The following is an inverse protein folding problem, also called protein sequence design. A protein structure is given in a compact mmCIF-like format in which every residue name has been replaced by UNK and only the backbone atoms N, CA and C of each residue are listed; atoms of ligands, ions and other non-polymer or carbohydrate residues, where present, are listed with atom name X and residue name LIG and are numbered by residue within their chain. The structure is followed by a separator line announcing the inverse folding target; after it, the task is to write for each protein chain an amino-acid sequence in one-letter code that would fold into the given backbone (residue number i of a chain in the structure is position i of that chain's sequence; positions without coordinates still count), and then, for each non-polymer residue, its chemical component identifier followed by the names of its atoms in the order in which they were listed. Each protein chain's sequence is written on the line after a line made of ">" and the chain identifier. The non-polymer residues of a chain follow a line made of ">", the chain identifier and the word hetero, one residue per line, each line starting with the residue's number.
data_IF_938166389151
#
_entry.id   IF_938166389151
#
_cell.length_a   1.000
_cell.length_b   1.000
_cell.length_c   1.000
_cell.angle_alpha   90.00
_cell.angle_beta   90.00
_cell.angle_gamma   90.00
#
_symmetry.space_group_name_H-M   'P 1'
#
loop_
_entity.id
_entity.type
_entity.pdbx_description
1 polymer ?
#
# COMPACT_ATOMS: atom_id res chain seq x y z
N UNK A 1 7.82 -36.32 6.40
CA UNK A 1 6.38 -36.09 5.31
C UNK A 1 5.79 -36.84 5.07
N UNK A 2 4.69 -37.67 4.80
CA UNK A 2 3.89 -38.52 3.61
C UNK A 2 3.39 -37.19 1.83
N UNK A 3 3.66 -38.03 0.94
CA UNK A 3 3.11 -37.17 0.43
C UNK A 3 1.70 -36.53 -0.15
N UNK A 4 1.03 -37.36 1.20
CA UNK A 4 -0.95 -37.04 1.38
C UNK A 4 -0.71 -35.96 2.30
N UNK A 5 0.03 -35.57 2.87
CA UNK A 5 -0.05 -34.91 3.59
C UNK A 5 0.83 -33.50 3.16
N UNK A 6 1.59 -33.27 2.28
CA UNK A 6 2.23 -32.15 1.51
C UNK A 6 0.88 -30.75 1.78
N UNK A 7 0.50 -31.48 0.66
CA UNK A 7 -0.62 -30.53 0.30
C UNK A 7 -1.82 -29.96 1.51
N UNK A 8 -2.16 -30.80 2.19
CA UNK A 8 -2.76 -30.46 3.43
C UNK A 8 -2.24 -29.05 4.31
N UNK A 9 -0.47 -29.08 4.47
CA UNK A 9 0.18 -28.59 4.99
C UNK A 9 0.60 -27.27 4.64
N UNK A 10 0.56 -27.18 3.06
CA UNK A 10 1.19 -26.25 2.04
C UNK A 10 0.07 -24.63 2.27
N UNK A 11 1.10 -23.62 3.32
CA UNK A 11 0.51 -22.79 2.84
C UNK A 11 1.41 -22.03 2.29
N UNK A 12 2.80 -21.24 3.14
CA UNK A 12 3.97 -20.51 2.54
C UNK A 12 4.72 -21.28 3.04
N UNK A 13 5.89 -20.31 2.39
CA UNK A 13 7.52 -21.19 2.59
C UNK A 13 8.36 -20.15 3.70
N UNK A 14 8.79 -21.47 4.57
CA UNK A 14 9.48 -22.83 4.05
C UNK A 14 8.22 -23.69 4.99
N UNK A 15 7.54 -24.96 3.78
CA UNK A 15 6.84 -25.94 4.19
C UNK A 15 6.00 -26.19 5.88
N UNK A 16 7.61 -26.10 6.33
CA UNK A 16 7.33 -26.53 8.05
C UNK A 16 6.97 -25.28 8.98
N UNK A 17 7.63 -24.06 8.65
CA UNK A 17 7.66 -22.80 9.30
C UNK A 17 7.70 -21.98 8.42
N UNK A 18 6.32 -21.48 8.07
CA UNK A 18 6.47 -20.25 6.83
C UNK A 18 6.90 -18.76 7.49
N UNK A 19 6.95 -18.10 6.32
CA UNK A 19 7.59 -16.74 6.61
C UNK A 19 6.82 -15.57 7.28
N UNK A 20 5.65 -15.89 7.59
CA UNK A 20 4.21 -15.34 8.02
C UNK A 20 3.30 -16.21 8.30
N UNK A 21 2.49 -15.91 9.53
CA UNK A 21 1.81 -16.17 9.63
C UNK A 21 -0.10 -15.98 9.27
N UNK A 22 -1.17 -17.18 9.30
CA UNK A 22 -2.42 -16.66 8.23
C UNK A 22 -3.15 -15.41 8.48
N UNK A 23 -3.57 -15.03 7.91
CA UNK A 23 -4.26 -13.70 7.95
C UNK A 23 -5.91 -14.01 8.74
N UNK A 24 -6.80 -13.47 8.83
CA UNK A 24 -6.88 -11.71 8.62
C UNK A 24 -5.77 -11.34 9.73
N UNK A 25 -4.87 -9.64 9.62
CA UNK A 25 -3.98 -9.59 10.32
C UNK A 25 -4.66 -8.29 11.03
N UNK A 26 -4.59 -7.74 12.43
CA UNK A 26 -5.19 -6.88 13.20
C UNK A 26 -3.86 -5.80 13.47
N UNK A 27 -3.94 -4.60 12.98
CA UNK A 27 -3.16 -3.18 13.41
C UNK A 27 -3.50 -1.97 14.18
N UNK A 28 -3.31 -1.87 15.58
CA UNK A 28 -3.17 -1.55 16.79
C UNK A 28 -2.12 0.24 16.60
N UNK A 29 -2.84 0.66 16.96
CA UNK A 29 -2.72 2.47 16.81
C UNK A 29 -1.31 2.34 14.82
N UNK A 30 -2.06 1.96 14.32
CA UNK A 30 -1.80 2.37 13.28
C UNK A 30 -1.43 3.56 12.62
N UNK A 31 -0.20 4.48 11.86
CA UNK A 31 0.08 5.62 12.18
C UNK A 31 0.21 5.82 10.68
N UNK A 32 -0.35 7.04 9.99
CA UNK A 32 -0.36 7.44 8.68
C UNK A 32 -0.05 9.02 8.79
N UNK A 33 0.78 8.99 7.40
CA UNK A 33 1.10 10.47 7.15
C UNK A 33 0.90 10.30 5.52
N UNK A 34 0.17 10.89 4.95
CA UNK A 34 -0.76 10.75 3.70
C UNK A 34 -0.72 12.08 2.96
N UNK A 35 0.12 12.18 2.02
CA UNK A 35 0.15 13.68 1.49
C UNK A 35 0.08 13.16 -0.01
N UNK A 36 -1.06 14.23 -0.29
CA UNK A 36 -1.54 14.03 -1.76
C UNK A 36 -1.43 14.90 -3.10
N UNK A 37 -0.44 14.72 -3.97
CA UNK A 37 -0.33 15.58 -4.90
C UNK A 37 -0.33 15.21 -6.48
N UNK A 38 -0.46 16.49 -7.19
CA UNK A 38 -0.37 16.30 -8.25
C UNK A 38 0.63 15.54 -9.46
N UNK A 39 0.48 14.78 -10.38
CA UNK A 39 0.86 14.30 -10.80
C UNK A 39 0.66 14.35 -12.61
N UNK A 40 1.69 13.93 -13.27
CA UNK A 40 1.39 14.02 -15.40
C UNK A 40 0.56 13.03 -15.41
N UNK A 41 -0.50 13.35 -16.00
CA UNK A 41 -1.79 12.13 -15.97
C UNK A 41 -1.53 11.10 -17.32
N UNK A 42 -0.58 11.23 -17.91
CA UNK A 42 0.44 10.41 -19.06
C UNK A 42 0.82 9.39 -18.17
N UNK A 43 2.02 9.85 -17.27
CA UNK A 43 2.60 8.93 -16.17
C UNK A 43 1.88 8.25 -15.33
N UNK A 44 0.56 8.79 -15.18
CA UNK A 44 0.06 8.21 -14.14
C UNK A 44 -1.12 6.71 -15.02
N UNK A 45 -1.35 7.21 -16.60
CA UNK A 45 -1.94 5.78 -17.31
C UNK A 45 -1.20 4.89 -17.56
N UNK A 46 0.48 5.05 -17.92
CA UNK A 46 1.25 4.66 -18.46
C UNK A 46 1.85 3.00 -17.33
N UNK A 47 1.56 3.47 -16.08
CA UNK A 47 1.17 2.99 -14.88
C UNK A 47 0.00 1.62 -14.52
N UNK A 48 -0.76 2.17 -14.55
CA UNK A 48 -2.08 2.06 -14.20
C UNK A 48 -2.69 0.31 -15.49
N UNK A 49 -3.00 -0.46 -14.73
CA UNK A 49 -3.03 -1.50 -15.88
C UNK A 49 -4.18 -1.24 -16.02
N UNK A 50 -5.42 -1.88 -16.97
CA UNK A 50 -6.57 -2.39 -17.57
C UNK A 50 -6.87 -2.94 -16.74
N UNK A 51 -8.37 -3.95 -16.36
CA UNK A 51 -9.29 -3.05 -16.55
C UNK A 51 -9.78 -1.68 -15.68
N UNK A 52 -8.62 -1.08 -14.68
CA UNK A 52 -8.31 -0.08 -13.66
C UNK A 52 -8.75 1.48 -14.83
N UNK A 53 -9.33 2.21 -14.24
CA UNK A 53 -9.14 3.47 -15.16
C UNK A 53 -8.98 4.86 -13.67
N UNK A 54 -8.10 5.32 -14.45
CA UNK A 54 -7.22 6.39 -13.44
C UNK A 54 -8.58 7.60 -13.31
N UNK A 55 -8.75 8.48 -12.00
CA UNK A 55 -9.68 9.37 -11.82
C UNK A 55 -8.43 10.43 -11.57
N UNK A 56 -8.67 11.28 -12.55
CA UNK A 56 -7.89 12.74 -11.80
C UNK A 56 -6.46 12.70 -12.26
N UNK A 57 -5.68 13.64 -11.25
CA UNK A 57 -4.26 13.64 -11.81
C UNK A 57 -3.77 13.53 -10.21
N UNK A 58 -4.36 12.56 -9.61
CA UNK A 58 -3.60 12.70 -8.17
C UNK A 58 -2.83 11.58 -7.43
N UNK A 59 -1.56 11.85 -6.58
CA UNK A 59 -1.34 10.61 -6.08
C UNK A 59 -1.20 10.57 -4.44
N UNK A 60 -1.29 9.41 -3.68
CA UNK A 60 -1.86 9.55 -2.70
C UNK A 60 -0.04 9.19 -2.41
N UNK A 61 0.68 9.67 -1.79
CA UNK A 61 1.73 9.22 -1.22
C UNK A 61 2.11 8.94 0.83
N UNK A 62 2.04 7.31 0.94
CA UNK A 62 1.62 7.53 1.98
C UNK A 62 2.88 6.89 3.03
N UNK A 63 2.81 7.06 3.84
CA UNK A 63 3.95 6.70 4.81
C UNK A 63 2.98 6.33 6.27
N UNK A 64 3.38 4.49 6.62
CA UNK A 64 2.91 4.25 7.03
C UNK A 64 3.76 3.49 8.49
N UNK A 65 3.89 3.79 9.56
CA UNK A 65 4.19 3.20 10.99
C UNK A 65 2.99 2.09 11.43
N UNK A 66 3.35 0.71 11.96
CA UNK A 66 2.82 -0.20 12.29
C UNK A 66 3.35 -0.70 13.87
N UNK A 67 3.23 -0.14 15.21
CA UNK A 67 3.82 -0.18 16.18
C UNK A 67 3.54 -1.52 16.60
N UNK A 68 1.96 -1.93 16.31
CA UNK A 68 1.88 -3.24 17.00
C UNK A 68 0.75 -3.86 16.02
N UNK A 69 1.44 -4.77 15.58
CA UNK A 69 0.02 -6.05 14.48
C UNK A 69 0.56 -7.26 14.47
N UNK A 70 -0.62 -8.20 14.57
CA UNK A 70 -1.19 -9.69 14.34
C UNK A 70 -0.25 -10.18 14.02
N UNK A 71 0.97 -10.87 13.73
CA UNK A 71 2.16 -11.86 13.14
C UNK A 71 3.20 -11.18 12.28
N UNK A 72 3.24 -9.50 12.89
CA UNK A 72 4.52 -9.19 12.28
C UNK A 72 5.27 -8.12 12.96
N UNK A 73 4.22 -7.70 14.18
CA UNK A 73 4.94 -7.27 14.68
C UNK A 73 5.18 -5.18 14.78
N UNK A 74 6.39 -4.52 15.16
CA UNK A 74 6.40 -3.57 14.69
C UNK A 74 7.28 -3.36 13.25
N UNK A 75 6.78 -2.69 12.15
CA UNK A 75 7.64 -1.99 11.07
C UNK A 75 6.76 -0.79 10.56
N UNK A 76 7.52 -0.23 9.52
CA UNK A 76 6.84 0.72 8.91
C UNK A 76 7.23 0.62 7.74
N UNK A 77 6.36 1.07 6.14
CA UNK A 77 6.03 1.05 5.12
C UNK A 77 5.80 2.39 4.52
N UNK A 78 5.78 2.42 3.32
CA UNK A 78 5.83 3.53 2.35
C UNK A 78 4.82 3.17 1.07
N UNK A 79 4.82 3.81 0.39
CA UNK A 79 3.95 3.30 -1.23
C UNK A 79 3.50 4.52 -1.76
N UNK A 80 2.96 4.03 -3.02
CA UNK A 80 2.21 5.33 -3.73
C UNK A 80 0.50 4.33 -4.46
N UNK A 81 -0.53 5.35 -4.16
CA UNK A 81 -2.03 4.96 -4.37
C UNK A 81 -2.21 6.20 -5.24
N UNK A 82 -2.60 5.11 -6.27
CA UNK A 82 -3.05 6.20 -7.27
C UNK A 82 -4.84 6.07 -7.22
N UNK A 83 -5.85 6.86 -7.22
CA UNK A 83 -7.51 7.02 -7.34
C UNK A 83 -8.03 6.42 -8.10
N UNK A 84 -8.66 4.89 -8.37
CA UNK A 84 -9.06 4.64 -9.90
C UNK A 84 -10.05 4.38 -9.81
N UNK A 85 -10.96 4.03 -10.63
CA UNK A 85 -12.32 3.31 -10.99
C UNK A 85 -12.23 1.75 -11.09
N UNK A 86 -13.59 1.51 -11.34
CA UNK A 86 -13.17 -0.79 -11.59
C UNK A 86 -14.40 -0.67 -11.44
N UNK A 87 -14.57 -0.93 -13.29
CA UNK A 87 -16.41 -1.45 -13.38
C UNK A 87 -16.30 -3.04 -13.55
N UNK A 88 -16.88 -3.37 -12.41
CA UNK A 88 -17.27 -4.55 -11.70
C UNK A 88 -17.82 -5.85 -12.54
N UNK A 89 -18.24 -6.79 -12.71
CA UNK A 89 -19.04 -7.80 -13.78
C UNK A 89 -19.93 -7.97 -13.33
N UNK A 90 -21.14 -7.22 -12.21
CA UNK A 90 -22.67 -7.43 -12.31
C UNK A 90 -22.64 -5.40 -12.70
N UNK A 91 -21.55 -4.75 -13.47
CA UNK A 91 -22.05 -3.29 -13.66
C UNK A 91 -21.61 -2.24 -12.48
N UNK A 92 -21.32 -2.81 -11.49
CA UNK A 92 -20.94 -1.71 -10.34
C UNK A 92 -20.14 -0.83 -10.63
N UNK A 93 -20.11 0.73 -10.42
CA UNK A 93 -18.60 1.43 -10.51
C UNK A 93 -18.42 1.59 -8.87
N UNK A 94 -16.55 1.24 -9.31
CA UNK A 94 -16.16 1.47 -7.79
C UNK A 94 -14.98 2.06 -7.57
N UNK A 95 -14.81 2.70 -7.06
CA UNK A 95 -13.82 3.97 -6.78
C UNK A 95 -13.12 3.56 -5.77
N UNK A 96 -12.01 3.42 -6.07
CA UNK A 96 -10.63 3.04 -4.86
C UNK A 96 -9.71 3.44 -5.06
N UNK A 97 -8.16 3.09 -4.65
CA UNK A 97 -6.62 3.39 -5.00
C UNK A 97 -5.97 1.94 -5.50
N UNK A 98 -5.46 2.25 -6.38
CA UNK A 98 -4.20 1.09 -7.22
C UNK A 98 -3.30 1.37 -6.31
N UNK A 99 -2.82 0.34 -5.71
CA UNK A 99 -1.06 0.46 -4.75
C UNK A 99 -0.14 -0.14 -6.10
N UNK A 100 0.34 1.14 -6.56
CA UNK A 100 1.59 1.21 -7.27
C UNK A 100 2.66 0.85 -6.98
N UNK A 101 3.75 1.25 -5.98
CA UNK A 101 4.72 1.23 -5.52
C UNK A 101 4.28 1.02 -3.64
N UNK A 102 5.38 -0.09 -3.31
CA UNK A 102 5.19 0.15 -1.47
C UNK A 102 6.64 -0.46 -1.13
N UNK A 103 7.72 0.20 0.12
CA UNK A 103 8.81 -0.28 0.09
C UNK A 103 8.20 -0.31 1.51
N UNK A 104 9.13 -1.64 2.48
CA UNK A 104 9.19 -1.42 4.08
C UNK A 104 10.27 -1.86 4.37
N UNK A 105 10.83 -2.10 5.71
CA UNK A 105 12.02 -2.13 6.69
C UNK A 105 11.74 -3.50 6.97
N UNK A 106 10.55 -4.57 6.90
CA UNK A 106 10.96 -5.92 7.44
C UNK A 106 10.17 -7.27 6.25
N UNK A 107 10.95 -8.23 6.20
CA UNK A 107 10.52 -9.38 5.30
C UNK A 107 8.86 -10.48 5.53
N UNK A 108 8.84 -10.14 6.74
CA UNK A 108 7.79 -11.23 6.74
C UNK A 108 6.69 -10.47 6.42
N UNK A 109 6.26 -9.08 6.79
CA UNK A 109 4.84 -8.73 5.78
C UNK A 109 5.27 -8.33 4.47
N UNK A 110 6.57 -7.99 3.91
CA UNK A 110 6.78 -8.12 2.55
C UNK A 110 6.57 -9.45 1.81
N UNK A 111 6.83 -10.58 2.43
CA UNK A 111 6.27 -11.97 1.80
C UNK A 111 5.45 -12.76 1.81
N UNK A 112 4.28 -12.06 3.00
CA UNK A 112 3.39 -12.41 3.08
C UNK A 112 2.26 -11.41 1.90
N UNK A 113 2.83 -10.15 1.96
CA UNK A 113 1.70 -8.76 1.44
C UNK A 113 1.64 -9.07 -0.37
N UNK A 114 3.19 -10.13 -0.46
CA UNK A 114 3.33 -10.87 -2.04
C UNK A 114 2.56 -11.49 -1.96
N UNK A 115 3.02 -12.60 -1.54
CA UNK A 115 1.83 -13.89 -1.76
C UNK A 115 0.27 -14.06 -1.59
N UNK A 116 -0.41 -13.35 -0.72
CA UNK A 116 -1.55 -13.39 -0.09
C UNK A 116 -2.23 -12.22 -1.38
N UNK A 117 -1.69 -11.38 -1.34
CA UNK A 117 -2.45 -9.94 -2.19
C UNK A 117 -2.21 -9.90 -3.40
N UNK A 118 -0.98 -9.50 -3.28
CA UNK A 118 -0.20 -9.13 -4.25
C UNK A 118 0.32 -7.30 -4.42
N UNK A 119 0.51 -7.35 -3.03
CA UNK A 119 1.18 -6.27 -2.62
C UNK A 119 2.26 -5.62 -3.24
N UNK A 120 3.17 -4.71 -3.91
CA UNK A 120 4.47 -4.60 -4.40
C UNK A 120 5.48 -4.11 -3.88
N UNK A 121 5.54 -4.67 -2.93
CA UNK A 121 6.65 -4.74 -1.54
C UNK A 121 7.84 -5.10 -2.00
N UNK A 122 8.59 -3.62 -1.39
CA UNK A 122 10.14 -4.18 -2.06
C UNK A 122 11.01 -3.76 -0.55
N UNK A 123 11.88 -4.75 -0.47
CA UNK A 123 12.57 -4.02 1.23
C UNK A 123 13.70 -2.82 1.02
N UNK A 124 13.42 -1.48 2.25
CA UNK A 124 14.15 -0.65 1.58
C UNK A 124 13.90 -0.60 3.14
N UNK A 125 13.92 1.23 3.89
CA UNK A 125 14.11 2.18 4.99
C UNK A 125 13.29 3.50 5.46
N UNK A 126 11.83 2.94 4.80
CA UNK A 126 10.79 3.80 5.24
C UNK A 126 11.07 4.09 6.67
N UNK A 127 10.83 5.77 7.17
CA UNK A 127 10.74 6.43 8.06
C UNK A 127 10.11 7.28 8.59
N UNK A 128 9.30 7.41 9.69
CA UNK A 128 8.45 8.71 10.55
C UNK A 128 9.05 9.04 11.50
N UNK A 129 9.17 10.07 11.56
CA UNK A 129 10.16 10.77 12.86
C UNK A 129 9.28 11.91 13.39
N UNK A 130 9.27 12.24 14.69
CA UNK A 130 8.88 13.69 14.91
C UNK A 130 9.82 14.55 15.47
N UNK A 131 9.68 15.41 14.66
CA UNK A 131 10.91 16.46 15.48
C UNK A 131 10.17 17.76 15.58
N UNK A 132 10.15 18.27 17.13
CA UNK A 132 9.42 19.30 17.73
C UNK A 132 7.71 19.55 16.49
N UNK A 133 7.67 20.79 15.68
CA UNK A 133 6.15 20.75 15.99
C UNK A 133 6.11 19.96 13.99
N UNK A 134 6.80 19.48 13.75
CA UNK A 134 7.42 18.47 12.14
C UNK A 134 7.16 17.26 12.07
N UNK A 135 6.45 16.28 11.54
CA UNK A 135 6.83 15.19 10.93
C UNK A 135 7.47 14.91 10.02
N UNK A 136 8.39 14.20 10.14
CA UNK A 136 9.56 13.64 9.02
C UNK A 136 9.89 12.44 8.24
N UNK A 137 9.12 12.30 7.14
CA UNK A 137 9.00 11.29 6.56
C UNK A 137 10.19 11.19 5.48
N UNK A 138 11.03 10.19 5.57
CA UNK A 138 12.00 9.70 4.28
C UNK A 138 11.84 8.04 4.43
N UNK A 139 12.51 8.02 2.56
CA UNK A 139 12.18 6.78 2.55
C UNK A 139 13.78 6.61 1.87
N UNK A 140 14.58 5.53 2.41
CA UNK A 140 16.11 5.62 1.92
C UNK A 140 16.04 3.90 1.05
N UNK A 141 16.54 3.76 -0.40
CA UNK A 141 16.82 2.98 -0.72
C UNK A 141 18.81 2.24 -0.27
N UNK A 142 18.62 1.32 0.28
CA UNK A 142 19.98 0.95 0.89
C UNK A 142 20.59 2.16 1.44
N UNK A 143 21.57 2.98 0.96
CA UNK A 143 22.21 4.17 1.85
C UNK A 143 21.47 5.75 0.72
N UNK A 144 20.60 5.39 -0.35
CA UNK A 144 20.56 6.21 -1.16
C UNK A 144 19.01 7.28 -0.86
N UNK A 145 18.91 7.86 -0.55
CA UNK A 145 17.33 8.87 -0.43
C UNK A 145 17.02 9.03 -1.42
N UNK A 146 15.45 8.54 -1.83
CA UNK A 146 14.57 8.43 -2.83
C UNK A 146 13.06 9.07 -2.41
N UNK A 147 12.89 9.73 -1.17
CA UNK A 147 12.20 10.18 -0.76
C UNK A 147 11.92 10.53 0.92
N UNK A 148 11.86 12.66 0.38
CA UNK A 148 11.56 13.34 1.59
C UNK A 148 10.45 14.08 1.77
N UNK A 149 9.92 14.19 2.81
CA UNK A 149 8.52 14.80 3.33
C UNK A 149 8.15 15.20 4.33
N UNK A 150 7.55 16.27 4.58
CA UNK A 150 7.37 17.16 5.71
C UNK A 150 6.05 17.58 6.29
N UNK A 151 5.56 17.44 7.37
CA UNK A 151 3.92 17.82 7.40
C UNK A 151 4.01 18.25 8.79
N UNK A 152 3.63 19.58 8.85
CA UNK A 152 3.20 20.05 10.37
C UNK A 152 2.40 19.43 11.60
N UNK A 153 2.89 19.10 12.51
CA UNK A 153 2.06 18.02 13.40
C UNK A 153 1.28 18.57 14.20
N UNK A 154 0.11 17.58 14.02
CA UNK A 154 -1.53 18.20 14.73
C UNK A 154 -1.58 19.34 14.41
N UNK A 155 -1.14 19.81 12.97
CA UNK A 155 -1.36 21.42 13.32
C UNK A 155 -2.92 21.94 13.32
N UNK A 156 -3.90 21.14 11.98
CA UNK A 156 -5.29 21.37 12.28
C UNK A 156 -6.22 19.96 12.42
N UNK A 157 -7.07 20.08 13.57
CA UNK A 157 -7.81 18.99 13.39
C UNK A 157 -8.86 18.49 12.25
N UNK A 158 -9.02 17.27 11.19
CA UNK A 158 -9.60 17.38 10.30
C UNK A 158 -11.08 16.42 10.66
N UNK A 159 -11.79 16.80 10.23
CA UNK A 159 -13.47 16.23 10.60
C UNK A 159 -13.47 14.61 10.17
N UNK A 160 -13.39 13.74 10.92
CA UNK A 160 -13.32 12.19 10.42
C UNK A 160 -14.54 11.51 9.61
N UNK A 161 -15.81 11.79 9.12
CA UNK A 161 -16.37 11.42 8.49
C UNK A 161 -15.85 11.17 6.60
N UNK A 162 -14.89 12.72 6.23
CA UNK A 162 -14.78 12.09 4.71
C UNK A 162 -13.35 11.28 5.01
N UNK A 163 -12.58 11.13 6.09
CA UNK A 163 -11.32 10.14 5.85
C UNK A 163 -12.32 8.72 5.89
N UNK A 164 -12.88 8.89 7.17
CA UNK A 164 -13.22 7.60 7.17
C UNK A 164 -14.35 6.82 5.87
N UNK A 165 -15.16 7.70 5.18
CA UNK A 165 -15.22 7.29 3.89
C UNK A 165 -14.02 7.05 2.90
N UNK A 166 -13.11 7.47 2.83
CA UNK A 166 -11.96 7.21 1.88
C UNK A 166 -11.06 5.68 2.10
N UNK A 167 -11.05 5.59 3.49
CA UNK A 167 -10.89 4.73 4.16
C UNK A 167 -11.59 3.30 4.24
N UNK A 168 -12.95 3.06 3.71
CA UNK A 168 -13.87 2.15 3.66
C UNK A 168 -14.07 1.81 1.94
N UNK A 169 -13.42 2.88 1.05
CA UNK A 169 -13.05 2.56 -0.97
C UNK A 169 -12.21 1.33 -0.42
N UNK A 170 -12.43 0.74 -1.61
CA UNK A 170 -11.26 -0.80 -1.91
C UNK A 170 -9.81 -0.24 -2.55
N UNK A 171 -8.95 -1.21 -2.01
CA UNK A 171 -7.83 -0.92 -2.80
C UNK A 171 -7.12 -2.24 -3.48
N UNK A 172 -6.68 -1.82 -5.14
CA UNK A 172 -6.59 -2.92 -6.15
C UNK A 172 -4.61 -2.91 -6.00
N UNK A 173 -4.93 -4.50 -6.11
CA UNK A 173 -2.82 -4.45 -7.26
C UNK A 173 -3.30 -5.78 -8.02
N UNK A 174 -1.86 -5.74 -8.67
CA UNK A 174 -1.20 -6.40 -9.16
C UNK A 174 -0.78 -7.77 -8.87
N UNK A 175 -1.37 -9.14 -8.27
CA UNK A 175 -0.95 -10.03 -7.80
C UNK A 175 -0.43 -10.90 -8.83
N UNK A 176 1.31 -11.18 -9.14
CA UNK A 176 1.94 -12.04 -10.02
C UNK A 176 2.40 -12.65 -9.18
N UNK A 177 2.63 -14.13 -9.21
CA UNK A 177 3.56 -15.14 -9.07
C UNK A 177 4.24 -15.99 -10.33
N UNK A 178 5.54 -16.11 -10.19
CA UNK A 178 5.66 -16.35 -11.22
C UNK A 178 5.97 -17.89 -11.38
N UNK A 179 6.06 -18.59 -12.20
CA UNK A 179 6.28 -20.39 -12.34
C UNK A 179 7.59 -20.28 -12.52
N UNK A 180 8.37 -21.78 -12.14
CA UNK A 180 9.67 -21.84 -12.26
C UNK A 180 10.40 -21.58 -13.65
N UNK A 181 10.06 -21.64 -14.34
CA UNK A 181 10.42 -21.39 -15.80
C UNK A 181 10.42 -19.78 -16.46
N UNK A 182 9.74 -18.56 -14.92
CA UNK A 182 9.72 -17.26 -15.00
C UNK A 182 8.49 -16.76 -15.73
N UNK A 183 7.48 -18.03 -16.27
CA UNK A 183 6.20 -17.21 -16.88
C UNK A 183 5.41 -16.98 -15.58
N UNK A 184 4.08 -16.12 -16.00
CA UNK A 184 3.58 -16.15 -15.03
C UNK A 184 2.20 -17.23 -14.54
N UNK A 185 2.69 -17.81 -12.97
CA UNK A 185 1.77 -18.33 -13.07
C UNK A 185 0.06 -18.13 -12.56
N UNK A 186 0.53 -17.07 -11.51
CA UNK A 186 -0.55 -16.03 -11.13
C UNK A 186 -0.68 -14.76 -11.97
N UNK A 187 -1.53 -14.09 -12.52
CA UNK A 187 -1.35 -12.87 -12.66
C UNK A 187 -3.13 -12.32 -12.42
N UNK A 188 -3.03 -11.67 -11.23
CA UNK A 188 -4.86 -11.39 -10.52
C UNK A 188 -4.85 -9.69 -10.69
N UNK A 189 -5.72 -9.12 -10.64
CA UNK A 189 -6.06 -7.66 -10.28
C UNK A 189 -7.07 -8.89 -9.12
N UNK A 190 -6.27 -8.02 -7.87
CA UNK A 190 -6.77 -8.28 -6.36
C UNK A 190 -7.67 -7.06 -5.25
N UNK A 191 -8.87 -6.82 -5.31
CA UNK A 191 -9.40 -6.26 -4.27
C UNK A 191 -9.55 -6.65 -3.10
N UNK A 192 -9.14 -5.57 -1.62
CA UNK A 192 -9.62 -5.91 -0.61
C UNK A 192 -10.39 -4.42 -0.23
N UNK A 193 -10.77 -4.78 1.30
CA UNK A 193 -11.24 -3.65 2.06
C UNK A 193 -10.23 -3.79 3.47
N UNK A 194 -10.10 -2.65 3.94
CA UNK A 194 -10.00 -2.14 5.47
C UNK A 194 -11.62 -2.00 6.54
N UNK A 195 -11.34 -3.22 7.48
CA UNK A 195 -12.21 -3.74 7.95
C UNK A 195 -12.13 -3.26 9.59
N UNK A 196 -12.94 -3.32 10.48
CA UNK A 196 -13.05 -2.84 11.88
C UNK A 196 -12.06 -1.46 11.99
N UNK A 197 -12.55 -0.19 10.79
CA UNK A 197 -11.76 0.38 11.19
C UNK A 197 -12.02 1.74 12.08
N UNK A 198 -11.52 1.59 13.34
CA UNK A 198 -11.36 2.90 14.52
C UNK A 198 -10.62 3.81 13.99
N UNK A 199 -11.12 5.19 13.76
CA UNK A 199 -10.53 6.29 14.07
C UNK A 199 -9.23 6.66 15.43
N UNK A 200 -9.01 7.11 16.20
CA UNK A 200 -8.42 7.55 16.86
C UNK A 200 -7.82 9.21 16.91
N UNK A 201 -7.85 9.97 15.98
CA UNK A 201 -7.58 11.48 15.30
C UNK A 201 -7.23 11.38 14.54
N UNK A 202 -7.31 12.32 13.94
CA UNK A 202 -7.06 12.81 12.17
C UNK A 202 -6.46 14.38 12.55
N UNK A 203 -5.50 14.89 11.34
CA UNK A 203 -5.30 16.43 11.20
C UNK A 203 -4.69 16.53 10.32
N UNK A 204 -4.71 17.81 9.77
CA UNK A 204 -3.78 18.23 8.30
C UNK A 204 -3.45 19.45 9.31
N UNK A 205 -2.15 19.84 7.77
CA UNK A 205 -1.17 20.61 8.14
C UNK A 205 -0.81 21.13 6.50
N UNK A 206 0.27 22.23 6.71
CA UNK A 206 1.08 22.31 5.77
C UNK A 206 1.62 21.13 5.51
N UNK A 207 2.52 21.15 4.08
CA UNK A 207 3.38 19.32 3.68
C UNK A 207 4.31 20.03 2.97
N UNK A 208 5.09 19.19 2.63
CA UNK A 208 6.13 19.12 1.05
C UNK A 208 6.58 17.74 1.26
N UNK A 209 6.96 17.40 -0.26
CA UNK A 209 7.36 16.24 -0.46
C UNK A 209 8.26 16.14 -1.86
N UNK A 210 9.32 15.85 -1.45
CA UNK A 210 10.33 15.53 -3.07
C UNK A 210 10.65 14.53 -3.22
N UNK A 211 10.64 13.66 -4.15
CA UNK A 211 10.62 12.16 -4.82
C UNK A 211 12.07 12.02 -5.94
N UNK A 212 13.22 11.14 -5.48
CA UNK A 212 14.44 11.08 -5.96
C UNK A 212 14.43 10.63 -6.72
N UNK A 213 15.10 10.56 -7.78
CA UNK A 213 15.67 9.24 -9.00
C UNK A 213 16.44 8.31 -8.34
N UNK A 214 16.50 7.07 -8.86
CA UNK A 214 16.84 5.81 -8.05
C UNK A 214 16.73 4.64 -9.16
N UNK A 215 16.94 4.00 -9.58
CA UNK A 215 17.12 2.81 -10.53
C UNK A 215 16.35 1.57 -10.45
N UNK A 216 16.36 1.33 -8.50
CA UNK A 216 15.70 0.53 -8.27
C UNK A 216 14.31 0.81 -7.22
N UNK A 217 14.40 1.91 -7.24
CA UNK A 217 13.25 2.88 -6.32
C UNK A 217 12.20 4.00 -7.39
N UNK A 218 11.50 3.39 -8.39
CA UNK A 218 10.79 4.17 -9.31
C UNK A 218 9.58 4.81 -9.03
N UNK A 219 9.95 5.94 -7.51
CA UNK A 219 9.25 6.28 -7.17
C UNK A 219 8.76 8.10 -8.13
N UNK A 220 10.15 8.13 -8.43
CA UNK A 220 10.34 9.84 -9.19
C UNK A 220 9.91 9.55 -10.57
N UNK A 221 8.93 8.43 -10.99
CA UNK A 221 8.15 8.05 -12.22
C UNK A 221 7.26 9.15 -12.36
N UNK A 222 6.06 9.18 -11.28
CA UNK A 222 5.08 10.09 -10.51
C UNK A 222 5.47 11.45 -10.23
N UNK A 223 5.99 12.38 -11.26
CA UNK A 223 6.76 13.32 -10.43
C UNK A 223 5.50 14.31 -9.74
N UNK A 224 6.43 15.05 -8.59
CA UNK A 224 5.01 15.85 -8.17
C UNK A 224 5.37 17.44 -8.98
N UNK A 225 3.82 17.91 -9.32
CA UNK A 225 3.21 18.77 -9.75
C UNK A 225 3.22 19.63 -8.56
N UNK A 226 2.36 19.45 -7.54
CA UNK A 226 2.07 20.50 -6.54
C UNK A 226 1.43 19.45 -5.46
N UNK A 227 1.68 19.74 -3.87
CA UNK A 227 0.85 18.74 -2.97
C UNK A 227 -0.29 20.09 -3.03
N UNK A 228 -1.67 18.96 -2.94
CA UNK A 228 -2.56 18.88 -2.92
C UNK A 228 -3.69 19.46 -1.56
N UNK A 229 -2.88 18.52 -0.63
CA UNK A 229 -3.14 18.04 0.47
C UNK A 229 -2.67 17.29 1.53
N UNK A 230 -2.61 17.39 3.01
CA UNK A 230 -1.80 16.27 3.28
C UNK A 230 -2.91 16.08 4.69
N UNK A 231 -2.62 14.60 5.15
CA UNK A 231 -3.31 14.42 6.29
C UNK A 231 -2.37 13.76 7.25
N UNK A 232 -2.18 13.36 8.84
CA UNK A 232 -1.90 12.62 9.76
C UNK A 232 -2.77 12.01 10.58
N UNK A 233 -3.05 10.87 10.44
CA UNK A 233 -4.10 10.18 11.47
C UNK A 233 -3.74 8.74 11.99
N UNK A 234 -4.09 8.39 12.97
CA UNK A 234 -4.04 6.95 13.77
C UNK A 234 -5.21 6.18 13.81
N UNK A 235 -4.91 5.03 13.23
CA UNK A 235 -6.41 3.49 13.28
C UNK A 235 -6.07 2.99 14.17
N UNK A 236 -7.00 2.04 14.65
CA UNK A 236 -6.53 0.51 15.14
C UNK A 236 -7.22 0.05 13.19
N UNK A 237 -7.33 -1.29 13.01
CA UNK A 237 -7.97 -1.83 11.94
C UNK A 237 -7.70 -2.94 11.50
N UNK A 238 -8.24 -3.76 10.30
CA UNK A 238 -8.42 -5.14 10.49
C UNK A 238 -7.86 -5.07 8.56
N UNK A 239 -6.65 -5.76 8.31
CA UNK A 239 -6.41 -5.92 6.87
C UNK A 239 -6.91 -7.71 6.81
N UNK A 240 -7.80 -7.60 6.28
CA UNK A 240 -9.23 -8.42 5.81
C UNK A 240 -8.40 -8.96 4.44
N UNK A 241 -9.10 -10.45 4.07
CA UNK A 241 -8.60 -11.46 2.96
C UNK A 241 -8.88 -10.16 1.49
N UNK A 242 -8.00 -10.78 0.41
CA UNK A 242 -8.31 -10.18 -0.77
C UNK A 242 -9.52 -11.23 -1.68
N UNK A 243 -9.58 -10.40 -2.67
CA UNK A 243 -10.89 -10.90 -3.43
C UNK A 243 -10.20 -11.05 -5.12
N UNK A 244 -9.86 -11.96 -5.86
CA UNK A 244 -9.46 -11.97 -7.15
C UNK A 244 -11.63 -11.25 -8.04
N UNK A 245 -11.11 -9.86 -8.71
CA UNK A 245 -11.65 -9.28 -9.80
C UNK A 245 -11.49 -9.47 -11.13
N UNK A 246 -10.15 -10.01 -11.61
CA UNK A 246 -10.30 -10.02 -12.82
C UNK A 246 -8.95 -11.00 -13.35
N UNK A 247 -8.57 -12.16 -13.76
CA UNK A 247 -8.06 -12.72 -14.09
C UNK A 247 -7.00 -13.01 -15.82
N UNK A 248 -6.40 -11.40 -15.95
CA UNK A 248 -5.06 -11.86 -16.56
C UNK A 248 -4.53 -13.19 -17.95
N UNK A 249 -4.65 -14.07 -17.14
CA UNK A 249 -4.48 -15.54 -17.49
C UNK A 249 -5.86 -16.03 -18.28
N UNK A 250 -6.84 -15.48 -18.05
CA UNK A 250 -7.97 -16.25 -18.43
C UNK A 250 -9.05 -15.46 -19.08
N UNK A 251 -9.16 -14.31 -19.00
CA UNK A 251 -9.80 -13.26 -19.43
C UNK A 251 -9.43 -12.61 -20.90
N UNK A 252 -8.13 -12.92 -21.08
CA UNK A 252 -7.48 -11.72 -21.72
C UNK A 252 -8.02 -12.69 -23.70
#
# INVERSE_FOLDING_TARGET
>A
MKLADVAKTAFAMPLTDPAYPRGPYKFYNREFVVISYRSDPEALREVVPEPLEVIGDTVNYEFIRMPDSTGFGDYTETGQVIPVRFHAADGALQEGGYVHAMYLDDNSPIAGGREIWGFPKKLAKPKIAHESETLVCTLHYGSVLCVSATMGYKHRELEPAPLLKSLAKPSFMIKIIPHVDCTPRICELVRYYLEDVTLKGAWTGPAAIELFEHSMCDVSRLPVRGVVSASHFITDLTLGLGEVVHDYLRDS
#
